data_IF_978825075759
#
_entry.id   IF_978825075759
#
_cell.length_a   1.000
_cell.length_b   1.000
_cell.length_c   1.000
_cell.angle_alpha   90.00
_cell.angle_beta   90.00
_cell.angle_gamma   90.00
#
_symmetry.space_group_name_H-M   'P 1'
#
loop_
_entity.id
_entity.type
_entity.pdbx_description
1 polymer ?
#
# COMPACT_ATOMS: atom_id res chain seq x y z
N UNK A 1 21.13 -26.44 -0.99
CA UNK A 1 20.53 -26.24 -0.06
C UNK A 1 18.70 -26.01 -0.27
N UNK A 2 18.12 -26.61 0.25
CA UNK A 2 16.99 -26.27 0.29
C UNK A 2 16.23 -25.52 0.99
N UNK A 3 15.74 -24.02 0.33
CA UNK A 3 15.05 -22.94 1.42
C UNK A 3 13.94 -23.84 1.62
N UNK A 4 13.56 -23.58 3.38
CA UNK A 4 12.36 -23.68 3.52
C UNK A 4 11.77 -22.40 4.65
N UNK A 5 10.86 -21.95 3.97
CA UNK A 5 9.70 -21.18 4.62
C UNK A 5 8.70 -21.76 5.26
N UNK A 6 9.36 -21.53 6.73
CA UNK A 6 8.34 -21.41 7.84
C UNK A 6 7.21 -21.06 7.68
N UNK A 7 5.99 -21.75 8.32
CA UNK A 7 4.42 -21.15 8.13
C UNK A 7 4.16 -21.87 9.59
N UNK A 8 3.42 -20.32 10.57
CA UNK A 8 2.68 -20.50 11.62
C UNK A 8 1.69 -19.82 11.45
N UNK A 9 0.54 -20.71 11.91
CA UNK A 9 -0.80 -20.14 12.24
C UNK A 9 -1.23 -20.75 13.62
N UNK A 10 -1.38 -19.48 14.22
CA UNK A 10 -1.77 -18.98 15.69
C UNK A 10 -2.91 -18.59 15.83
N UNK A 11 -4.02 -19.28 15.88
CA UNK A 11 -5.29 -18.67 15.48
C UNK A 11 -6.58 -19.18 16.75
N UNK A 12 -7.10 -18.73 17.60
CA UNK A 12 -8.19 -18.60 18.47
C UNK A 12 -8.70 -19.47 17.55
N UNK A 13 -9.14 -21.23 18.53
CA UNK A 13 -10.25 -22.01 18.14
C UNK A 13 -11.57 -21.64 17.93
N UNK A 14 -12.19 -20.39 18.27
CA UNK A 14 -13.11 -19.65 18.12
C UNK A 14 -13.67 -19.15 16.36
N UNK A 15 -12.60 -19.04 16.09
CA UNK A 15 -12.47 -17.98 14.65
C UNK A 15 -12.73 -19.57 13.41
N UNK A 16 -14.20 -19.70 13.25
CA UNK A 16 -14.58 -20.50 12.52
C UNK A 16 -15.25 -19.71 11.34
N UNK A 17 -14.56 -19.68 9.94
CA UNK A 17 -14.88 -19.05 8.74
C UNK A 17 -16.51 -19.62 8.14
N UNK A 18 -16.94 -18.53 7.32
CA UNK A 18 -18.96 -18.75 6.98
C UNK A 18 -19.07 -20.20 6.50
N UNK A 19 -17.73 -20.92 5.76
CA UNK A 19 -17.99 -21.80 5.21
C UNK A 19 -17.20 -23.11 5.98
N UNK A 20 -17.70 -23.30 7.73
CA UNK A 20 -17.63 -23.90 8.67
C UNK A 20 -15.95 -24.87 9.09
N UNK A 21 -14.93 -24.50 8.10
CA UNK A 21 -13.73 -24.59 8.08
C UNK A 21 -12.67 -23.39 8.16
N UNK A 22 -11.94 -23.05 9.56
CA UNK A 22 -11.01 -22.18 9.51
C UNK A 22 -10.69 -22.78 11.15
N UNK A 23 -9.82 -23.89 11.42
CA UNK A 23 -8.92 -23.78 12.23
C UNK A 23 -7.51 -23.89 12.28
N UNK A 24 -6.82 -23.51 13.08
CA UNK A 24 -4.94 -23.25 12.78
C UNK A 24 -4.40 -24.47 11.79
N UNK A 25 -5.06 -25.41 11.12
CA UNK A 25 -4.54 -26.30 10.09
C UNK A 25 -4.86 -26.08 9.08
N UNK A 26 -6.20 -25.43 8.73
CA UNK A 26 -6.67 -25.06 7.31
C UNK A 26 -5.81 -23.65 7.39
N UNK A 27 -5.24 -22.76 8.25
CA UNK A 27 -5.10 -21.57 7.90
C UNK A 27 -3.38 -22.36 7.66
N UNK A 28 -2.84 -23.37 8.15
CA UNK A 28 -1.48 -23.63 7.77
C UNK A 28 -1.29 -24.19 5.72
N UNK A 29 -2.81 -24.82 5.60
CA UNK A 29 -2.44 -25.55 4.61
C UNK A 29 -2.44 -24.29 3.38
N UNK A 30 -3.60 -23.38 3.64
CA UNK A 30 -3.45 -22.35 2.53
C UNK A 30 -2.12 -21.39 2.69
N UNK A 31 -1.72 -21.20 3.85
CA UNK A 31 -0.36 -20.51 3.74
C UNK A 31 0.82 -21.36 3.29
N UNK A 32 0.57 -22.31 3.02
CA UNK A 32 1.77 -23.29 2.45
C UNK A 32 1.60 -22.92 0.84
N UNK A 33 0.43 -22.72 0.41
CA UNK A 33 0.73 -22.60 -0.82
C UNK A 33 1.28 -21.49 -1.35
N UNK A 34 1.15 -20.22 -0.39
CA UNK A 34 2.33 -19.00 -0.34
C UNK A 34 3.36 -19.23 0.00
N UNK A 35 3.75 -20.15 0.97
CA UNK A 35 4.94 -20.40 0.95
C UNK A 35 5.77 -21.47 0.20
N UNK A 36 5.25 -22.06 -0.60
CA UNK A 36 5.34 -22.79 -2.05
C UNK A 36 6.44 -21.76 -2.94
N UNK A 37 5.11 -20.58 -3.23
CA UNK A 37 5.43 -19.45 -4.17
C UNK A 37 6.60 -19.10 -4.03
N UNK A 38 6.93 -18.56 -2.46
CA UNK A 38 7.91 -17.40 -1.74
C UNK A 38 9.47 -18.22 -1.79
N UNK A 39 9.40 -19.56 -1.78
CA UNK A 39 10.43 -19.97 -1.99
C UNK A 39 11.00 -20.55 -3.45
N UNK A 40 10.54 -20.29 -4.81
CA UNK A 40 10.62 -20.00 -5.84
C UNK A 40 11.42 -18.40 -6.23
N UNK A 41 10.83 -17.79 -4.92
CA UNK A 41 11.62 -16.11 -5.24
C UNK A 41 13.05 -15.80 -4.75
N UNK A 42 13.40 -16.98 -4.29
CA UNK A 42 14.76 -16.71 -2.82
C UNK A 42 15.61 -15.60 -3.96
N UNK A 43 16.15 -15.60 -5.19
CA UNK A 43 16.88 -15.27 -5.69
C UNK A 43 16.21 -13.25 -6.02
N UNK A 44 14.94 -13.19 -5.46
CA UNK A 44 14.31 -11.75 -6.23
C UNK A 44 14.36 -11.17 -4.52
N UNK A 45 13.62 -11.86 -3.38
CA UNK A 45 13.04 -11.90 -2.24
C UNK A 45 13.43 -12.94 -1.09
N UNK A 46 14.23 -13.18 -0.06
CA UNK A 46 14.03 -13.90 0.67
C UNK A 46 12.94 -13.85 1.64
N UNK A 47 12.05 -14.74 1.82
CA UNK A 47 10.80 -14.75 2.51
C UNK A 47 11.49 -15.86 3.55
N UNK A 48 11.32 -15.74 4.78
CA UNK A 48 11.91 -16.16 5.91
C UNK A 48 11.21 -16.64 6.86
N UNK A 49 9.50 -16.12 6.82
CA UNK A 49 8.71 -16.96 7.66
C UNK A 49 7.52 -16.22 7.53
N UNK A 50 6.39 -16.63 7.12
CA UNK A 50 4.73 -16.16 7.28
C UNK A 50 4.05 -16.86 8.10
N UNK A 51 3.50 -15.68 8.92
CA UNK A 51 2.75 -15.91 10.25
C UNK A 51 1.53 -15.12 10.30
N UNK A 52 0.66 -15.92 11.20
CA UNK A 52 -0.64 -15.28 11.84
C UNK A 52 -0.57 -15.88 13.16
N UNK A 53 -0.39 -14.00 13.74
CA UNK A 53 -0.58 -14.43 15.38
C UNK A 53 -1.58 -14.23 15.59
N UNK A 54 -1.87 -14.94 16.97
CA UNK A 54 -3.03 -14.64 18.07
C UNK A 54 -3.15 -12.91 18.55
N UNK A 55 -1.92 -11.90 18.81
CA UNK A 55 -2.16 -10.88 18.86
C UNK A 55 -1.22 -10.00 18.02
N UNK A 56 -1.58 -9.60 16.53
CA UNK A 56 -1.24 -8.98 15.65
C UNK A 56 -0.07 -8.03 16.00
N UNK A 57 -0.76 -6.70 17.07
CA UNK A 57 -0.34 -5.50 16.95
C UNK A 57 0.85 -5.98 17.69
N UNK A 58 1.29 -6.77 18.70
CA UNK A 58 1.81 -7.04 19.92
C UNK A 58 3.07 -7.92 18.96
N UNK A 59 2.61 -8.69 18.13
CA UNK A 59 3.93 -8.87 17.09
C UNK A 59 4.04 -8.25 16.09
N UNK A 60 3.58 -7.50 15.37
CA UNK A 60 4.10 -6.07 14.87
C UNK A 60 5.54 -5.29 15.86
N UNK A 61 4.64 -5.07 16.73
CA UNK A 61 5.70 -4.02 17.77
C UNK A 61 7.34 -4.56 18.15
N UNK A 62 6.60 -6.31 18.27
CA UNK A 62 8.33 -6.83 18.98
C UNK A 62 8.87 -7.19 17.35
N UNK A 63 8.50 -7.31 16.66
CA UNK A 63 9.44 -7.32 15.06
C UNK A 63 10.02 -6.34 14.76
N UNK A 64 9.35 -5.04 14.76
CA UNK A 64 9.56 -3.93 14.58
C UNK A 64 9.85 -2.72 15.29
N UNK A 65 10.66 -2.66 16.49
CA UNK A 65 9.91 -1.85 17.80
C UNK A 65 10.48 -0.48 17.24
N UNK A 66 11.39 0.01 16.45
CA UNK A 66 11.68 1.01 15.76
C UNK A 66 10.53 1.81 15.03
N UNK A 67 9.63 0.73 14.18
CA UNK A 67 8.47 1.18 13.85
C UNK A 67 7.67 1.94 14.35
N UNK A 68 7.36 1.91 15.48
CA UNK A 68 6.24 2.47 16.47
C UNK A 68 6.76 4.05 17.11
N UNK A 69 8.18 3.82 17.41
CA UNK A 69 9.00 4.46 18.34
C UNK A 69 8.17 6.69 17.48
N UNK A 70 8.38 6.60 16.11
CA UNK A 70 8.02 7.71 15.56
C UNK A 70 6.23 8.56 16.26
N UNK A 71 5.61 7.85 16.91
CA UNK A 71 4.87 7.92 17.13
C UNK A 71 4.30 8.42 18.39
N UNK A 72 5.36 8.51 19.34
CA UNK A 72 5.27 8.84 20.76
C UNK A 72 5.67 10.30 20.64
N UNK A 73 6.41 10.72 19.59
CA UNK A 73 6.91 12.14 19.78
C UNK A 73 6.26 13.41 19.04
N UNK A 74 4.65 13.18 18.66
CA UNK A 74 3.96 14.25 18.63
C UNK A 74 3.48 14.76 19.90
N UNK A 75 3.57 15.93 20.15
CA UNK A 75 3.04 16.41 21.35
C UNK A 75 1.29 17.41 21.02
N UNK A 76 0.67 16.47 20.69
CA UNK A 76 -0.87 17.08 20.31
C UNK A 76 -1.75 16.08 20.42
N UNK A 77 -2.30 15.09 21.35
CA UNK A 77 -3.52 14.57 21.36
C UNK A 77 -3.83 13.82 22.91
N UNK A 78 -4.34 15.37 23.14
CA UNK A 78 -4.79 14.80 24.83
C UNK A 78 -6.62 14.90 23.94
N UNK A 79 -7.10 13.99 23.64
CA UNK A 79 -8.29 13.76 23.58
C UNK A 79 -8.67 12.19 23.99
N UNK A 80 -9.66 12.16 25.21
CA UNK A 80 -10.31 11.43 25.47
C UNK A 80 -10.32 9.63 25.19
N UNK A 81 -10.38 8.22 25.28
CA UNK A 81 -10.23 7.38 24.71
C UNK A 81 -12.24 7.50 23.90
N UNK A 82 -13.06 8.56 23.11
CA UNK A 82 -14.20 7.68 22.70
C UNK A 82 -13.72 6.23 22.30
N UNK A 83 -15.12 4.97 22.46
CA UNK A 83 -15.26 3.96 22.79
C UNK A 83 -15.21 3.87 20.68
N UNK A 84 -14.93 4.50 19.82
CA UNK A 84 -15.06 4.41 18.66
C UNK A 84 -14.10 3.45 17.89
N UNK A 85 -14.65 2.30 17.38
CA UNK A 85 -14.29 1.60 16.32
C UNK A 85 -13.07 1.93 15.77
N UNK A 86 -11.68 1.16 16.50
CA UNK A 86 -10.41 1.09 16.36
C UNK A 86 -10.06 1.18 14.34
N UNK A 87 -9.63 2.03 14.12
CA UNK A 87 -9.40 2.51 12.47
C UNK A 87 -8.10 1.04 12.24
N UNK A 88 -8.65 0.36 11.09
CA UNK A 88 -7.87 -0.73 10.83
C UNK A 88 -6.31 -0.53 10.82
N UNK A 89 -5.96 -1.80 12.06
CA UNK A 89 -4.85 -2.32 11.89
C UNK A 89 -4.48 -2.82 10.48
N UNK A 90 -3.05 -2.50 10.01
CA UNK A 90 -2.94 -3.17 8.84
C UNK A 90 -3.14 -4.23 8.75
N UNK A 91 -3.82 -4.91 7.65
CA UNK A 91 -4.40 -6.45 7.81
C UNK A 91 -3.36 -7.71 7.34
N UNK A 92 -2.00 -7.01 6.85
CA UNK A 92 -0.54 -7.00 5.86
C UNK A 92 0.12 -6.45 6.74
N UNK A 93 1.64 -7.31 6.55
CA UNK A 93 2.75 -6.22 6.84
C UNK A 93 3.69 -7.51 6.76
N UNK A 94 4.54 -6.63 5.91
CA UNK A 94 6.67 -7.12 5.73
C UNK A 94 7.16 -6.40 7.07
N UNK A 95 7.89 -7.53 7.39
CA UNK A 95 8.93 -6.97 8.53
C UNK A 95 10.48 -7.83 7.64
N UNK A 96 11.28 -6.70 7.70
CA UNK A 96 12.88 -7.37 7.62
C UNK A 96 13.12 -7.78 8.78
N UNK A 97 13.67 -9.54 8.45
CA UNK A 97 14.13 -9.98 9.57
C UNK A 97 16.07 -10.76 9.48
N UNK A 98 16.35 -11.21 9.83
CA UNK A 98 18.15 -11.61 9.75
C UNK A 98 17.99 -12.26 8.73
N UNK A 99 17.33 -13.39 8.01
CA UNK A 99 17.60 -13.65 6.76
C UNK A 99 16.42 -13.34 5.41
N UNK A 100 15.86 -12.68 5.89
CA UNK A 100 14.90 -12.32 5.30
C UNK A 100 14.10 -11.51 5.31
N UNK A 101 12.40 -11.90 5.02
CA UNK A 101 11.15 -11.00 5.55
C UNK A 101 10.58 -12.04 6.32
N UNK A 102 9.34 -11.42 6.84
CA UNK A 102 8.68 -12.14 7.92
C UNK A 102 7.44 -11.45 6.86
N UNK A 103 6.36 -12.24 6.67
CA UNK A 103 5.26 -11.71 6.08
C UNK A 103 4.09 -12.38 7.26
N UNK A 104 3.55 -11.29 7.50
CA UNK A 104 2.18 -11.14 9.38
C UNK A 104 1.02 -10.91 8.54
N UNK A 105 -0.14 -11.54 8.80
CA UNK A 105 -0.86 -11.47 8.10
C UNK A 105 -2.48 -11.63 9.25
N UNK A 106 -2.86 -10.82 9.62
CA UNK A 106 -4.01 -10.34 10.61
C UNK A 106 -4.92 -11.07 10.96
N UNK A 107 -5.45 -12.46 12.02
CA UNK A 107 -5.74 -13.15 12.71
C UNK A 107 -7.74 -12.98 11.87
N UNK A 108 -7.56 -11.74 11.98
CA UNK A 108 -9.56 -11.06 11.64
C UNK A 108 -9.43 -11.54 10.07
N UNK A 109 -8.35 -11.27 9.07
CA UNK A 109 -8.62 -12.16 7.74
C UNK A 109 -9.00 -13.56 7.84
N UNK A 110 -9.62 -14.03 8.87
CA UNK A 110 -9.95 -15.41 8.63
C UNK A 110 -11.72 -15.47 9.35
N UNK A 111 -12.20 -14.31 9.45
CA UNK A 111 -13.58 -13.65 10.24
C UNK A 111 -14.05 -13.93 8.82
N UNK A 112 -15.35 -13.88 9.50
CA UNK A 112 -16.95 -14.40 8.49
C UNK A 112 -16.21 -13.59 7.05
N UNK A 113 -15.84 -12.29 7.32
CA UNK A 113 -15.88 -11.03 6.30
C UNK A 113 -14.95 -11.09 5.05
N UNK A 114 -14.23 -12.19 4.99
CA UNK A 114 -13.01 -12.77 4.08
C UNK A 114 -13.06 -13.93 3.88
N UNK A 115 -13.42 -14.08 2.59
CA UNK A 115 -13.39 -15.88 2.13
C UNK A 115 -11.79 -16.14 1.75
N UNK A 116 -12.14 -17.49 1.45
CA UNK A 116 -10.56 -17.91 1.07
C UNK A 116 -10.12 -17.15 0.08
N UNK A 117 -10.80 -16.69 -1.23
CA UNK A 117 -10.35 -15.99 -2.10
C UNK A 117 -10.17 -14.30 -1.81
N UNK A 118 -10.47 -13.95 -0.91
CA UNK A 118 -9.85 -12.47 -0.77
C UNK A 118 -8.50 -12.65 0.34
N UNK A 119 -8.37 -13.92 1.63
CA UNK A 119 -7.22 -14.38 1.68
C UNK A 119 -6.10 -14.59 0.72
N UNK A 120 -6.39 -15.92 0.28
CA UNK A 120 -5.38 -15.84 -1.02
C UNK A 120 -4.93 -14.23 -2.17
N UNK A 121 -6.25 -13.40 -2.08
CA UNK A 121 -5.42 -11.82 -2.46
C UNK A 121 -4.60 -11.08 -1.64
N UNK A 122 -5.02 -10.75 -0.56
CA UNK A 122 -4.01 -10.32 0.30
C UNK A 122 -2.35 -11.36 0.49
N UNK A 123 -2.57 -12.63 0.34
CA UNK A 123 -1.24 -13.05 0.52
C UNK A 123 -0.40 -12.83 -0.20
N UNK A 124 -0.91 -12.91 -1.76
CA UNK A 124 0.42 -12.65 -3.26
C UNK A 124 0.06 -11.08 -3.16
N UNK A 125 -0.76 -10.32 -2.92
CA UNK A 125 -0.42 -8.49 -2.88
C UNK A 125 0.97 -8.49 -2.30
N UNK A 126 1.05 -8.92 -1.03
CA UNK A 126 1.41 -8.58 0.11
C UNK A 126 2.96 -9.48 -0.63
N UNK A 127 3.14 -10.17 -1.32
CA UNK A 127 4.23 -11.10 -1.63
C UNK A 127 5.10 -10.41 -2.91
N UNK A 128 4.23 -10.20 -3.46
CA UNK A 128 4.04 -8.98 -5.14
C UNK A 128 4.84 -7.86 -4.49
N UNK A 129 4.21 -7.22 -3.57
CA UNK A 129 5.23 -5.82 -2.88
C UNK A 129 6.25 -5.82 -2.62
N UNK A 130 6.37 -6.94 -1.81
CA UNK A 130 7.91 -7.55 -1.51
C UNK A 130 8.89 -8.26 -2.73
N UNK A 131 8.50 -8.40 -3.81
CA UNK A 131 9.04 -8.25 -4.85
C UNK A 131 9.44 -7.40 -5.52
N UNK A 132 8.20 -5.96 -5.59
CA UNK A 132 8.74 -5.26 -6.05
C UNK A 132 9.27 -4.19 -5.34
N UNK A 133 9.35 -4.40 -3.96
CA UNK A 133 10.19 -3.13 -3.29
C UNK A 133 12.10 -3.76 -3.50
N UNK A 134 12.23 -5.05 -3.77
CA UNK A 134 13.33 -5.68 -4.58
C UNK A 134 13.61 -5.51 -5.86
N UNK A 135 12.89 -4.98 -7.09
CA UNK A 135 12.94 -4.63 -8.68
C UNK A 135 13.15 -3.20 -8.64
N UNK A 136 12.20 -2.09 -8.01
CA UNK A 136 11.62 -1.03 -8.41
C UNK A 136 13.35 -0.46 -8.01
N UNK A 137 13.32 1.00 -8.35
CA UNK A 137 14.66 1.85 -8.41
C UNK A 137 14.36 2.74 -6.78
N UNK A 138 15.02 2.16 -6.24
CA UNK A 138 15.12 3.19 -4.36
C UNK A 138 16.67 3.31 -4.45
N UNK A 139 16.88 5.14 -4.45
CA UNK A 139 18.14 5.92 -4.38
C UNK A 139 18.55 5.31 -3.29
N UNK A 140 19.99 4.72 -2.56
CA UNK A 140 20.47 4.33 -1.69
C UNK A 140 20.21 5.55 -0.36
N UNK A 141 19.50 5.35 0.85
CA UNK A 141 18.97 5.97 1.72
C UNK A 141 20.26 6.02 2.59
N UNK A 142 21.13 5.05 3.19
CA UNK A 142 21.94 4.96 3.99
C UNK A 142 23.09 4.55 4.28
N UNK A 143 23.75 6.03 4.17
CA UNK A 143 25.76 6.10 4.24
C UNK A 143 25.86 6.89 5.56
N UNK A 144 26.12 6.66 6.60
CA UNK A 144 26.63 7.72 7.57
C UNK A 144 27.27 8.84 6.96
N UNK A 145 26.55 9.94 6.69
CA UNK A 145 27.00 11.19 5.70
C UNK A 145 26.79 11.34 4.43
N UNK A 146 25.67 10.73 3.99
CA UNK A 146 24.30 10.79 2.88
C UNK A 146 24.15 11.95 2.62
N UNK A 147 24.61 12.65 1.70
CA UNK A 147 23.58 13.76 0.75
C UNK A 147 21.92 13.58 1.75
N UNK A 148 21.27 14.94 1.44
CA UNK A 148 19.93 15.18 1.53
C UNK A 148 19.37 14.67 0.27
N UNK A 149 18.46 13.66 0.10
CA UNK A 149 17.68 13.53 -0.78
C UNK A 149 16.89 14.63 -1.62
N UNK A 150 17.50 14.63 -2.66
CA UNK A 150 16.69 15.73 -3.77
C UNK A 150 15.63 15.08 -4.52
N UNK A 151 14.91 16.72 -4.94
CA UNK A 151 13.70 16.28 -5.46
C UNK A 151 13.43 15.20 -6.16
N UNK A 152 14.77 14.76 -7.07
CA UNK A 152 14.31 13.42 -8.10
C UNK A 152 14.36 12.17 -7.28
N UNK A 153 15.35 12.08 -6.35
CA UNK A 153 15.38 10.80 -5.44
C UNK A 153 13.90 10.86 -4.60
N UNK A 154 13.05 11.58 -4.21
CA UNK A 154 12.18 11.59 -3.35
C UNK A 154 11.15 11.63 -4.62
N UNK A 155 10.81 11.93 -5.25
CA UNK A 155 9.78 11.58 -6.52
C UNK A 155 10.43 10.12 -6.83
N UNK A 156 11.52 9.89 -7.66
CA UNK A 156 11.76 8.45 -8.09
C UNK A 156 11.23 7.66 -6.90
N UNK A 157 11.30 7.41 -5.83
CA UNK A 157 11.22 6.76 -4.58
C UNK A 157 9.30 6.63 -4.42
N UNK A 158 8.70 7.84 -4.34
CA UNK A 158 7.62 7.76 -4.78
C UNK A 158 6.43 7.16 -5.57
N UNK A 159 7.09 7.55 -6.78
CA UNK A 159 6.69 6.86 -7.80
C UNK A 159 6.61 5.58 -8.13
N UNK A 160 7.91 5.15 -7.77
CA UNK A 160 7.90 3.41 -7.54
C UNK A 160 7.82 2.89 -6.79
N UNK A 161 7.08 3.53 -5.51
CA UNK A 161 5.93 3.07 -4.18
C UNK A 161 4.81 3.20 -4.97
N UNK A 162 4.05 3.74 -5.35
CA UNK A 162 2.61 3.89 -6.28
C UNK A 162 2.74 2.67 -7.22
N UNK A 163 4.02 2.96 -8.14
CA UNK A 163 3.27 1.79 -9.73
C UNK A 163 3.78 0.39 -8.74
N UNK A 164 4.19 -0.11 -7.49
CA UNK A 164 4.48 -1.44 -6.61
C UNK A 164 3.19 -1.37 -5.78
N UNK A 165 2.34 -0.93 -5.54
CA UNK A 165 1.30 -0.89 -5.24
C UNK A 165 0.41 -1.60 -6.52
N UNK A 166 0.32 -0.80 -7.27
CA UNK A 166 -0.75 -0.63 -8.40
C UNK A 166 -0.42 -2.07 -8.87
N UNK A 167 0.67 -2.24 -9.51
CA UNK A 167 1.14 -3.65 -9.95
C UNK A 167 0.90 -5.06 -8.84
N UNK A 168 1.38 -4.48 -7.66
CA UNK A 168 0.84 -5.64 -6.78
C UNK A 168 -0.22 -6.28 -6.33
N UNK A 169 -1.00 -5.10 -6.90
CA UNK A 169 -2.68 -5.16 -6.51
C UNK A 169 -3.13 -6.26 -8.30
N UNK A 170 -2.75 -5.41 -9.55
CA UNK A 170 -3.39 -5.67 -10.46
C UNK A 170 -3.04 -7.51 -10.56
N UNK A 171 -1.56 -7.80 -10.00
CA UNK A 171 -1.48 -8.98 -10.22
C UNK A 171 -1.76 -10.22 -9.32
N UNK A 172 -2.30 -9.51 -8.32
CA UNK A 172 -3.05 -10.37 -7.10
C UNK A 172 -4.35 -10.45 -7.63
N UNK A 173 -4.83 -9.56 -8.15
CA UNK A 173 -6.44 -10.14 -8.61
C UNK A 173 -6.24 -11.11 -10.15
N UNK A 174 -5.42 -10.76 -10.07
CA UNK A 174 -5.21 -11.82 -11.94
C UNK A 174 -4.82 -13.22 -11.35
N UNK A 175 -4.27 -13.59 -9.98
CA UNK A 175 -3.89 -14.56 -9.50
C UNK A 175 -4.97 -14.98 -8.93
N UNK A 176 -5.89 -14.45 -8.34
CA UNK A 176 -7.05 -14.57 -7.65
C UNK A 176 -8.11 -15.28 -8.94
N UNK A 177 -7.79 -14.17 -9.43
CA UNK A 177 -9.03 -15.07 -10.83
C UNK A 177 -8.72 -16.11 -11.39
N UNK A 178 -7.41 -16.49 -11.60
CA UNK A 178 -6.97 -17.71 -12.12
C UNK A 178 -7.03 -18.99 -11.78
N UNK A 179 -6.59 -18.58 -9.98
CA UNK A 179 -7.20 -19.95 -8.82
C UNK A 179 -8.84 -20.09 -8.86
N UNK A 180 -9.44 -19.30 -8.96
CA UNK A 180 -10.94 -19.11 -9.17
C UNK A 180 -11.08 -20.05 -10.12
N UNK A 181 -11.23 -19.79 -11.57
CA UNK A 181 -11.40 -20.14 -12.48
C UNK A 181 -10.79 -21.59 -13.06
N UNK A 182 -9.59 -21.60 -12.36
CA UNK A 182 -8.76 -22.73 -13.51
C UNK A 182 -8.48 -23.69 -12.40
N UNK A 183 -8.48 -23.80 -11.38
CA UNK A 183 -8.14 -24.50 -9.99
C UNK A 183 -9.24 -24.86 -9.48
N UNK A 184 -10.16 -23.76 -8.78
CA UNK A 184 -11.62 -24.30 -8.42
C UNK A 184 -12.79 -24.00 -8.63
N UNK A 185 -12.87 -23.69 -10.38
CA UNK A 185 -14.28 -23.37 -11.27
C UNK A 185 -15.14 -23.06 -10.70
N UNK A 186 -14.59 -21.71 -9.44
CA UNK A 186 -15.68 -21.27 -8.85
C UNK A 186 -15.61 -19.81 -9.63
N UNK A 187 -16.64 -18.71 -9.27
CA UNK A 187 -16.64 -17.39 -9.74
C UNK A 187 -16.52 -17.09 -8.45
N UNK A 188 -16.35 -15.28 -8.68
CA UNK A 188 -16.37 -14.71 -7.28
C UNK A 188 -17.36 -14.63 -6.47
N UNK A 189 -17.46 -15.01 -5.06
CA UNK A 189 -18.54 -15.02 -4.48
C UNK A 189 -18.95 -13.71 -4.70
N UNK A 190 -20.30 -13.14 -4.32
CA UNK A 190 -20.93 -12.02 -4.31
C UNK A 190 -20.38 -11.16 -3.02
N UNK A 191 -20.21 -11.85 -1.82
CA UNK A 191 -19.60 -11.28 -0.69
C UNK A 191 -18.37 -10.27 -0.83
N UNK A 192 -17.28 -11.36 -1.53
CA UNK A 192 -16.24 -10.61 -2.30
C UNK A 192 -16.10 -9.51 -3.33
N UNK A 193 -17.31 -9.41 -4.20
CA UNK A 193 -17.42 -8.58 -4.99
C UNK A 193 -18.15 -7.30 -4.41
N UNK A 194 -19.20 -7.49 -3.15
CA UNK A 194 -19.33 -6.31 -2.58
C UNK A 194 -17.89 -6.17 -1.55
N UNK A 195 -17.41 -6.68 -0.86
CA UNK A 195 -16.42 -6.14 -0.02
C UNK A 195 -14.98 -5.40 -1.11
N UNK A 196 -15.01 -5.82 -2.53
CA UNK A 196 -14.14 -4.75 -3.08
C UNK A 196 -15.21 -3.46 -3.71
N UNK A 197 -15.87 -3.43 -4.40
CA UNK A 197 -16.64 -2.53 -4.43
C UNK A 197 -16.59 -1.49 -3.10
N UNK A 198 -16.71 -1.94 -1.70
CA UNK A 198 -16.68 -0.93 -0.44
C UNK A 198 -14.87 -0.53 -0.87
N UNK A 199 -14.00 -1.25 -0.68
CA UNK A 199 -12.66 -0.76 -0.60
C UNK A 199 -12.45 -0.18 -1.58
N UNK A 200 -13.04 -0.53 -3.11
CA UNK A 200 -12.80 0.77 -3.93
C UNK A 200 -13.45 2.11 -3.43
N UNK A 201 -14.84 1.99 -3.20
CA UNK A 201 -15.71 3.21 -2.82
C UNK A 201 -15.03 4.18 -2.17
N UNK A 202 -13.94 3.42 -0.68
CA UNK A 202 -13.37 3.86 0.22
C UNK A 202 -11.53 4.49 -0.36
N UNK A 203 -11.33 3.72 -1.06
CA UNK A 203 -9.39 4.42 -1.60
C UNK A 203 -9.89 5.92 -2.61
N UNK A 204 -11.09 5.59 -3.47
CA UNK A 204 -12.02 6.95 -4.35
C UNK A 204 -12.19 7.86 -3.16
N UNK A 205 -12.95 7.37 -2.14
CA UNK A 205 -13.69 8.51 -0.98
C UNK A 205 -12.38 9.00 -0.20
N UNK A 206 -11.28 8.28 -0.10
CA UNK A 206 -9.88 8.97 0.55
C UNK A 206 -9.13 9.81 -0.48
N UNK A 207 -8.97 9.48 -1.93
CA UNK A 207 -8.34 9.88 -2.77
C UNK A 207 -8.54 11.59 -3.05
N UNK A 208 -10.42 11.53 -3.10
CA UNK A 208 -10.84 12.79 -3.75
C UNK A 208 -11.86 13.27 -2.37
N UNK A 209 -11.11 13.41 -0.93
CA UNK A 209 -11.48 13.82 0.05
C UNK A 209 -11.43 15.24 -0.19
N UNK A 210 -12.35 15.92 0.01
CA UNK A 210 -12.47 18.04 0.20
C UNK A 210 -11.81 18.03 1.27
N UNK A 211 -12.13 17.23 2.57
CA UNK A 211 -11.27 17.68 4.03
C UNK A 211 -9.77 17.65 3.84
N UNK A 212 -9.31 16.28 3.19
CA UNK A 212 -7.53 16.57 2.40
C UNK A 212 -7.13 17.87 1.68
N UNK A 213 -8.15 18.28 0.66
CA UNK A 213 -7.68 19.38 -0.20
C UNK A 213 -7.79 20.79 0.45
N UNK A 214 -8.63 20.51 1.59
CA UNK A 214 -9.24 22.29 2.61
C UNK A 214 -7.82 21.88 3.94
N UNK A 215 -7.49 20.81 4.04
CA UNK A 215 -6.06 20.91 5.32
C UNK A 215 -4.65 20.73 4.20
N UNK A 216 -4.77 20.69 3.12
CA UNK A 216 -3.84 20.89 2.42
C UNK A 216 -4.02 22.12 2.16
N UNK A 217 -4.43 23.02 1.71
CA UNK A 217 -4.78 24.95 1.34
C UNK A 217 -4.45 24.79 2.83
N UNK A 218 -4.46 24.81 3.87
CA UNK A 218 -4.59 25.53 4.82
C UNK A 218 -2.96 25.51 5.00
N UNK A 219 -2.37 24.21 5.12
CA UNK A 219 -0.58 24.31 5.32
C UNK A 219 0.03 24.92 4.76
N UNK A 220 -0.62 24.92 3.36
CA UNK A 220 0.40 26.30 1.78
C UNK A 220 -0.22 27.33 2.84
N UNK A 221 -1.20 27.91 3.19
CA UNK A 221 -1.21 29.25 3.53
C UNK A 221 -0.44 29.62 4.70
N UNK A 222 -0.27 28.43 5.86
CA UNK A 222 0.58 28.61 6.82
C UNK A 222 2.32 28.92 6.58
N UNK A 223 2.54 27.67 5.46
CA UNK A 223 3.97 27.78 4.88
C UNK A 223 3.81 29.20 4.54
N UNK A 224 3.04 29.71 3.74
CA UNK A 224 3.29 31.19 3.02
C UNK A 224 3.59 32.37 3.79
N UNK A 225 2.76 31.81 5.24
CA UNK A 225 3.38 32.97 6.17
C UNK A 225 4.18 32.99 6.88
N UNK A 226 4.74 31.65 7.54
CA UNK A 226 5.89 31.32 8.11
C UNK A 226 6.76 31.08 8.11
N UNK A 227 7.20 30.80 6.79
CA UNK A 227 8.33 30.66 5.85
C UNK A 227 9.38 28.80 6.41
N UNK A 228 8.40 28.44 7.03
CA UNK A 228 8.86 27.09 7.63
C UNK A 228 8.91 26.00 6.98
N UNK A 229 9.44 25.54 5.68
CA UNK A 229 9.70 24.29 4.96
C UNK A 229 9.74 23.35 5.58
N UNK A 230 10.59 22.76 6.35
CA UNK A 230 10.88 21.76 7.11
C UNK A 230 9.57 21.41 7.99
N UNK A 231 8.66 22.09 8.73
CA UNK A 231 7.60 21.46 9.88
C UNK A 231 6.38 21.58 8.38
N UNK A 232 6.21 22.27 7.46
CA UNK A 232 5.08 21.98 6.11
C UNK A 232 5.38 20.54 4.96
N UNK A 233 7.00 20.17 4.81
CA UNK A 233 7.16 19.03 4.20
C UNK A 233 6.83 17.40 5.14
N UNK A 234 7.11 17.99 5.98
CA UNK A 234 6.76 17.03 7.16
C UNK A 234 5.03 16.18 6.91
N UNK A 235 4.05 17.98 7.07
CA UNK A 235 2.95 17.34 7.50
C UNK A 235 2.29 17.12 6.12
N UNK A 236 2.77 17.82 4.73
CA UNK A 236 2.27 17.81 3.56
C UNK A 236 2.60 16.52 2.87
N UNK A 237 3.85 15.83 2.96
CA UNK A 237 4.24 14.41 1.89
C UNK A 237 3.58 13.32 2.45
N UNK A 238 3.40 13.25 3.77
CA UNK A 238 2.58 11.80 3.87
C UNK A 238 0.86 11.88 3.42
N UNK A 239 0.85 13.34 3.48
CA UNK A 239 -0.97 13.21 3.34
C UNK A 239 -1.58 13.24 1.23
N UNK A 240 -0.10 13.80 1.17
CA UNK A 240 -0.13 14.03 -0.67
C UNK A 240 -0.02 12.65 -0.78
N UNK A 241 1.10 11.84 -0.25
CA UNK A 241 1.86 10.45 -0.45
C UNK A 241 0.28 9.04 -0.31
N UNK A 242 -0.70 9.75 0.83
CA UNK A 242 -1.77 8.87 1.00
C UNK A 242 -2.92 8.92 -0.15
N UNK A 243 -3.04 10.42 -0.61
CA UNK A 243 -3.89 10.79 -1.71
C UNK A 243 -3.93 10.14 -3.28
N UNK A 244 -2.32 10.00 -3.17
CA UNK A 244 -1.81 9.40 -4.67
C UNK A 244 -1.81 7.68 -4.00
N UNK A 245 -1.42 7.17 -3.15
CA UNK A 245 -1.65 5.54 -2.98
C UNK A 245 -3.24 5.31 -3.22
N UNK A 246 -4.00 6.30 -2.29
CA UNK A 246 -5.60 5.60 -2.53
C UNK A 246 -5.71 5.72 -4.14
N UNK A 247 -5.48 6.77 -4.91
CA UNK A 247 -5.51 6.78 -6.51
C UNK A 247 -4.67 5.45 -6.90
N UNK A 248 -4.14 5.17 -6.78
CA UNK A 248 -3.12 4.64 -7.41
C UNK A 248 -3.62 2.29 -7.24
N UNK A 249 -4.39 2.51 -5.99
CA UNK A 249 -5.33 0.88 -5.99
C UNK A 249 -6.72 1.19 -6.41
N UNK A 250 -7.25 2.41 -6.54
CA UNK A 250 -8.76 2.93 -7.43
C UNK A 250 -8.19 2.44 -8.86
N UNK A 251 -7.56 3.07 -9.69
CA UNK A 251 -7.29 2.59 -10.90
C UNK A 251 -6.45 1.15 -11.21
N UNK A 252 -5.47 0.30 -10.01
CA UNK A 252 -5.75 -1.20 -10.29
C UNK A 252 -6.59 -1.93 -10.31
N UNK A 253 -8.00 -1.29 -9.76
CA UNK A 253 -8.98 -2.07 -9.46
C UNK A 253 -9.91 -1.81 -10.83
N UNK A 254 -10.04 -0.45 -10.89
CA UNK A 254 -10.98 -0.24 -12.17
C UNK A 254 -10.31 -0.95 -13.65
N UNK A 255 -8.84 -1.09 -13.89
CA UNK A 255 -8.04 -1.72 -14.83
C UNK A 255 -8.74 -3.30 -14.96
N UNK A 256 -8.78 -3.63 -13.59
CA UNK A 256 -8.62 -5.18 -13.43
C UNK A 256 -10.45 -5.75 -13.94
N UNK A 257 -11.36 -4.68 -13.16
CA UNK A 257 -12.86 -5.19 -12.81
C UNK A 257 -13.64 -4.49 -14.10
N UNK A 258 -13.53 -4.98 -15.92
CA UNK A 258 -14.19 -4.26 -16.92
C UNK A 258 -15.66 -3.48 -16.18
N UNK A 259 -16.47 -4.31 -15.30
CA UNK A 259 -17.90 -4.04 -15.05
C UNK A 259 -18.22 -2.70 -14.07
N UNK A 260 -16.70 -2.50 -13.22
CA UNK A 260 -16.86 -1.71 -12.27
C UNK A 260 -16.13 0.02 -13.39
N UNK A 261 -15.70 -0.68 -14.64
CA UNK A 261 -14.77 0.88 -15.17
C UNK A 261 -15.83 1.63 -15.38
N UNK A 262 -16.79 1.69 -16.07
CA UNK A 262 -17.44 2.63 -16.42
C UNK A 262 -18.32 3.66 -14.97
N UNK A 263 -18.62 2.86 -13.78
CA UNK A 263 -19.06 3.98 -12.86
C UNK A 263 -18.28 4.18 -12.35
N UNK A 264 -16.57 3.35 -12.08
CA UNK A 264 -15.80 3.83 -11.29
C UNK A 264 -15.08 5.13 -12.03
N UNK A 265 -14.98 5.39 -13.48
CA UNK A 265 -14.67 6.35 -14.42
C UNK A 265 -15.56 7.49 -14.27
N UNK A 266 -17.00 7.64 -13.75
CA UNK A 266 -17.29 8.55 -13.59
C UNK A 266 -17.29 9.27 -12.74
N UNK A 267 -17.09 8.34 -11.53
CA UNK A 267 -17.13 8.75 -10.55
C UNK A 267 -15.47 9.20 -10.00
N UNK A 268 -14.21 9.20 -11.07
CA UNK A 268 -13.16 9.33 -11.00
C UNK A 268 -13.16 10.93 -11.75
N UNK A 269 -14.23 10.96 -13.02
CA UNK A 269 -14.53 12.18 -13.58
C UNK A 269 -14.77 13.52 -12.44
N UNK A 270 -15.81 13.07 -11.66
CA UNK A 270 -16.44 13.94 -10.65
C UNK A 270 -15.99 14.66 -9.55
N UNK A 271 -14.72 13.99 -9.60
CA UNK A 271 -13.83 14.06 -8.40
C UNK A 271 -13.21 15.61 -8.83
N UNK A 272 -12.76 15.88 -9.65
CA UNK A 272 -11.79 17.44 -9.71
C UNK A 272 -10.75 16.66 -9.43
N UNK A 273 -9.97 15.73 -10.27
CA UNK A 273 -8.56 15.22 -9.90
C UNK A 273 -7.95 15.91 -11.10
N UNK A 274 -6.26 16.39 -10.60
CA UNK A 274 -5.72 17.39 -11.70
C UNK A 274 -5.61 16.25 -12.63
N UNK A 275 -5.15 17.07 -13.58
CA UNK A 275 -4.90 16.51 -15.20
C UNK A 275 -4.54 15.51 -15.43
N UNK A 276 -3.01 15.77 -15.18
CA UNK A 276 -1.61 14.52 -14.68
C UNK A 276 -2.01 13.51 -13.95
N UNK A 277 -3.31 13.38 -13.19
CA UNK A 277 -3.34 12.02 -12.48
C UNK A 277 -4.30 11.15 -13.82
N UNK A 278 -4.90 11.16 -14.57
CA UNK A 278 -4.65 10.58 -15.86
C UNK A 278 -3.63 9.75 -16.74
N UNK A 279 -2.65 10.83 -16.83
CA UNK A 279 -1.59 10.42 -17.43
C UNK A 279 -0.81 9.93 -16.41
N UNK A 280 -0.52 9.68 -15.35
CA UNK A 280 0.15 8.79 -14.15
C UNK A 280 -0.44 7.26 -14.30
N UNK A 281 -1.75 7.14 -14.38
CA UNK A 281 -2.64 6.12 -14.51
C UNK A 281 -2.32 5.65 -15.68
N UNK A 282 -2.50 6.16 -17.21
CA UNK A 282 -2.07 5.83 -18.61
C UNK A 282 0.09 4.98 -18.80
N UNK A 283 0.49 5.87 -17.62
CA UNK A 283 1.95 5.45 -17.15
C UNK A 283 1.87 4.07 -16.41
N UNK A 284 1.11 4.23 -15.75
CA UNK A 284 1.37 3.25 -14.49
C UNK A 284 0.83 1.59 -15.57
N UNK A 285 -0.24 1.44 -16.19
CA UNK A 285 -1.24 0.67 -16.48
C UNK A 285 0.02 0.35 -18.16
N UNK A 286 0.25 0.97 -18.72
CA UNK A 286 1.52 0.67 -19.82
C UNK A 286 2.65 0.01 -19.24
N UNK A 287 3.58 0.66 -17.83
CA UNK A 287 4.53 -0.33 -17.28
C UNK A 287 4.20 -1.84 -16.73
N UNK A 288 3.26 -1.51 -16.62
CA UNK A 288 2.36 -2.87 -15.78
C UNK A 288 2.79 -4.11 -17.26
N UNK A 289 2.21 -3.45 -17.87
CA UNK A 289 0.98 -4.80 -18.98
C UNK A 289 3.56 -4.68 -19.71
N UNK A 290 3.97 -3.63 -19.93
CA UNK A 290 5.13 -3.97 -20.34
C UNK A 290 5.63 -4.95 -19.14
N UNK A 291 5.77 -4.80 -18.32
CA UNK A 291 6.57 -5.59 -17.10
C UNK A 291 7.78 -4.49 -16.35
N UNK A 292 7.60 -3.41 -16.71
CA UNK A 292 8.79 -2.54 -17.06
C UNK A 292 8.99 -1.86 -15.63
N UNK A 293 10.48 -2.21 -15.49
CA UNK A 293 10.75 -1.70 -13.65
C UNK A 293 10.87 -0.08 -14.19
N UNK A 294 11.37 0.13 -14.69
CA UNK A 294 11.91 1.86 -14.88
C UNK A 294 11.04 2.82 -14.64
N UNK A 295 11.13 3.41 -13.76
CA UNK A 295 10.09 4.51 -13.15
C UNK A 295 10.47 5.76 -13.88
N UNK A 296 11.84 5.80 -14.25
CA UNK A 296 12.16 7.10 -14.06
C UNK A 296 11.36 8.25 -15.00
N UNK A 297 10.94 8.32 -15.94
CA UNK A 297 9.88 8.91 -16.64
C UNK A 297 8.53 9.06 -15.97
N UNK A 298 8.24 8.57 -15.13
CA UNK A 298 6.89 8.89 -14.36
C UNK A 298 7.40 9.74 -13.33
N UNK A 299 8.63 10.48 -12.99
CA UNK A 299 8.49 11.03 -12.12
C UNK A 299 8.16 12.56 -12.28
N UNK A 300 8.04 13.49 -13.48
CA UNK A 300 7.74 14.64 -13.98
C UNK A 300 6.18 14.34 -13.84
N UNK A 301 5.51 13.04 -13.99
CA UNK A 301 4.05 13.02 -13.78
C UNK A 301 3.49 13.01 -12.87
N UNK A 302 4.60 12.47 -11.40
CA UNK A 302 4.20 12.31 -10.13
C UNK A 302 4.34 13.89 -9.89
N UNK A 303 5.45 14.41 -10.10
CA UNK A 303 5.47 16.15 -9.58
C UNK A 303 4.11 16.82 -10.09
N UNK A 304 3.91 17.19 -11.32
CA UNK A 304 2.39 17.20 -11.60
C UNK A 304 1.20 17.05 -10.81
N UNK A 305 1.06 16.09 -10.47
CA UNK A 305 0.28 15.17 -9.69
C UNK A 305 0.28 16.16 -8.36
N UNK A 306 1.53 15.68 -7.88
CA UNK A 306 1.40 16.73 -6.37
C UNK A 306 1.48 17.92 -6.56
N UNK A 307 1.86 18.67 -7.35
CA UNK A 307 1.90 20.20 -7.96
C UNK A 307 -0.20 20.28 -8.03
N UNK A 308 -0.68 19.67 -8.68
CA UNK A 308 -2.16 20.12 -9.00
C UNK A 308 -2.84 19.34 -6.83
N UNK A 309 -1.98 18.71 -6.12
CA UNK A 309 -1.99 18.96 -4.45
C UNK A 309 -1.88 19.91 -3.72
N UNK A 310 -1.22 21.30 -4.55
CA UNK A 310 -0.83 21.99 -4.01
C UNK A 310 0.86 21.95 -3.08
N UNK A 311 1.44 21.01 -4.00
CA UNK A 311 3.01 20.45 -2.85
C UNK A 311 3.88 20.43 -4.63
N UNK A 312 4.95 21.73 -4.24
CA UNK A 312 5.69 22.06 -5.29
C UNK A 312 7.34 21.75 -4.84
N UNK A 313 7.31 20.94 -5.07
CA UNK A 313 9.04 20.06 -4.58
C UNK A 313 10.16 20.46 -5.66
N UNK A 314 11.17 21.43 -4.96
CA UNK A 314 12.23 21.90 -5.64
C UNK A 314 13.64 21.03 -4.83
N UNK A 315 15.24 21.84 -5.52
CA UNK A 315 16.17 21.64 -4.84
C UNK A 315 16.48 22.65 -4.16
N UNK A 316 17.31 22.85 -3.21
CA UNK A 316 17.17 24.19 -2.61
C UNK A 316 18.86 24.15 -1.72
N UNK A 317 19.22 24.64 -1.43
CA UNK A 317 20.80 25.19 -0.52
C UNK A 317 21.34 24.00 0.79
N UNK A 318 19.88 23.83 1.20
CA UNK A 318 19.80 22.48 2.57
C UNK A 318 19.13 21.46 2.01
N UNK A 319 19.01 21.18 0.69
CA UNK A 319 18.64 19.82 -0.38
C UNK A 319 17.12 20.21 -0.39
N UNK A 320 15.97 19.03 -0.50
CA UNK A 320 14.67 19.24 -0.22
C UNK A 320 13.88 20.31 -0.22
N UNK A 321 13.15 21.46 -0.60
CA UNK A 321 12.45 22.59 -0.78
C UNK A 321 11.38 22.32 -1.09
N UNK A 322 10.27 23.29 -1.12
CA UNK A 322 8.86 23.45 -1.35
C UNK A 322 8.50 24.75 -2.46
N UNK A 323 8.49 24.89 -3.26
CA UNK A 323 7.86 26.42 -3.68
C UNK A 323 6.92 26.83 -3.50
N UNK A 324 6.57 28.05 -2.90
CA UNK A 324 4.88 28.87 -2.66
C UNK A 324 4.43 28.62 -4.19
N UNK A 325 3.01 28.92 -3.58
CA UNK A 325 2.05 28.89 -4.55
C UNK A 325 2.24 30.51 -5.38
N UNK A 326 2.72 29.90 -6.82
CA UNK A 326 2.84 31.54 -7.31
C UNK A 326 4.18 31.39 -7.66
N UNK A 327 5.15 31.17 -7.26
CA UNK A 327 7.20 30.91 -7.29
C UNK A 327 6.79 30.22 -9.02
#
# INVERSE_FOLDING_TARGET
MRISVDVEANLPDSLRGPEGGTGAQAAREELGVIAGAARGLSDVVRIERIVVPADFDATLAALAPNRHASRASSPAATRKPSSAVSAPSAMTAAVPAERGWVLLFHPGIYGPEHDAHMRYALYWRELTRLVNRGRLPVPLRDAPGSTPQGRYAVLLTAVSRLFGEYDAARKAWDFREALLRKVLRQELSERARTALLHAFAADLGHATSADARTWLRMLADDHARSGDTPTYLRAVRPLVMRLSLALSHAWATLDHFPDMAAPGAELLHRADLPAAARDLHAFFRNRHVAGSPDMAPGVELLAALWEGFGLRLADGPDGLTALKPGD
#
